data_IF_064153235276
#
_entry.id   IF_064153235276
#
_cell.length_a   1.000
_cell.length_b   1.000
_cell.length_c   1.000
_cell.angle_alpha   90.00
_cell.angle_beta   90.00
_cell.angle_gamma   90.00
#
_symmetry.space_group_name_H-M   'P 1'
#
loop_
_entity.id
_entity.type
_entity.pdbx_description
1 polymer ?
#
# COMPACT_ATOMS: atom_id res chain seq x y z
N UNK A 1 31.14 13.98 11.07
CA UNK A 1 30.09 13.41 10.54
C UNK A 1 28.77 13.74 10.19
N UNK A 2 28.94 13.96 8.62
CA UNK A 2 27.53 14.58 7.85
C UNK A 2 26.52 13.42 7.98
N UNK A 3 25.67 13.77 8.44
CA UNK A 3 24.35 12.98 8.40
C UNK A 3 23.50 12.64 7.33
N UNK A 4 23.65 11.65 6.53
CA UNK A 4 22.99 11.14 4.94
C UNK A 4 21.83 12.66 4.72
N UNK A 5 21.81 13.18 3.77
CA UNK A 5 20.88 13.62 3.80
C UNK A 5 19.87 12.48 3.19
N UNK A 6 18.36 12.64 3.67
CA UNK A 6 16.91 12.06 3.55
C UNK A 6 17.02 12.41 1.93
N UNK A 7 17.02 11.37 1.29
CA UNK A 7 16.76 11.64 -0.24
C UNK A 7 15.39 11.54 -0.45
N UNK A 8 14.11 12.52 -0.11
CA UNK A 8 12.90 13.07 -0.60
C UNK A 8 12.59 12.47 -1.86
N UNK A 9 12.31 11.11 -2.45
CA UNK A 9 11.55 10.74 -3.45
C UNK A 9 9.79 10.67 -3.31
N UNK A 10 9.74 11.68 -4.35
CA UNK A 10 8.15 11.97 -4.42
C UNK A 10 7.48 11.15 -5.93
N UNK A 11 6.21 10.27 -5.59
CA UNK A 11 5.90 9.74 -6.44
C UNK A 11 4.83 10.15 -6.98
N UNK A 12 4.36 10.22 -8.07
CA UNK A 12 2.78 10.40 -8.59
C UNK A 12 2.15 9.16 -8.13
N UNK A 13 0.87 9.70 -8.29
CA UNK A 13 -0.46 8.65 -7.52
C UNK A 13 -0.19 6.98 -8.59
N UNK A 14 0.10 7.48 -9.63
CA UNK A 14 0.16 6.03 -10.65
C UNK A 14 1.77 5.66 -10.47
N UNK A 15 2.57 6.05 -10.22
CA UNK A 15 3.86 5.40 -9.53
C UNK A 15 3.92 4.79 -8.39
N UNK A 16 3.36 5.50 -7.25
CA UNK A 16 2.83 4.79 -6.04
C UNK A 16 2.13 3.68 -6.18
N UNK A 17 1.06 3.75 -6.97
CA UNK A 17 -0.28 2.93 -7.76
C UNK A 17 1.10 1.04 -8.15
N UNK A 18 1.69 1.41 -9.08
CA UNK A 18 2.50 0.83 -9.68
C UNK A 18 3.76 0.06 -8.57
N UNK A 19 4.21 0.51 -7.41
CA UNK A 19 5.07 0.20 -6.86
C UNK A 19 4.48 -0.42 -5.79
N UNK A 20 3.04 0.04 -5.59
CA UNK A 20 2.38 -1.18 -4.08
C UNK A 20 1.82 -2.07 -5.25
N UNK A 21 1.73 -2.26 -6.36
CA UNK A 21 1.21 -3.40 -7.65
C UNK A 21 2.33 -4.32 -7.40
N UNK A 22 3.04 -3.82 -7.79
CA UNK A 22 4.72 -5.14 -7.85
C UNK A 22 5.08 -5.26 -6.98
N UNK A 23 4.53 -4.51 -5.25
CA UNK A 23 5.50 -5.81 -4.20
C UNK A 23 3.93 -6.13 -3.90
N UNK A 24 2.92 -6.33 -4.23
CA UNK A 24 2.03 -7.51 -3.51
C UNK A 24 2.20 -8.82 -4.74
N UNK A 25 2.79 -8.21 -6.07
CA UNK A 25 3.17 -9.27 -6.95
C UNK A 25 4.17 -9.89 -6.97
N UNK A 26 5.25 -9.36 -5.90
CA UNK A 26 6.39 -10.34 -5.58
C UNK A 26 5.65 -11.27 -4.56
N UNK A 27 5.11 -10.51 -3.15
CA UNK A 27 4.33 -11.80 -2.43
C UNK A 27 3.76 -12.82 -3.27
N UNK A 28 3.02 -12.81 -4.05
CA UNK A 28 1.91 -13.46 -4.49
C UNK A 28 2.82 -14.58 -5.39
N UNK A 29 3.90 -13.87 -5.54
CA UNK A 29 4.89 -14.57 -6.55
C UNK A 29 5.69 -15.71 -5.27
N UNK A 30 5.60 -15.55 -3.87
CA UNK A 30 6.38 -15.90 -2.95
C UNK A 30 5.20 -17.37 -2.32
N UNK A 31 3.92 -17.17 -3.10
CA UNK A 31 3.20 -18.40 -2.27
C UNK A 31 1.87 -17.81 -1.61
N UNK A 32 1.67 -16.20 -1.33
CA UNK A 32 0.63 -15.76 -0.74
C UNK A 32 -0.59 -16.02 -1.73
N UNK A 33 -1.11 -16.61 -2.17
CA UNK A 33 -1.87 -17.02 -2.89
C UNK A 33 -3.51 -16.51 -3.01
N UNK A 34 -3.64 -15.72 -1.42
CA UNK A 34 -5.10 -15.39 -1.23
C UNK A 34 -4.88 -13.79 -1.80
N UNK A 35 -3.48 -13.33 -2.48
CA UNK A 35 -3.19 -12.11 -3.22
C UNK A 35 -4.01 -12.32 -4.70
N UNK A 36 -3.62 -13.17 -5.70
CA UNK A 36 -3.93 -13.42 -6.52
C UNK A 36 -5.28 -13.14 -7.06
N UNK A 37 -7.14 -12.84 -6.43
CA UNK A 37 -8.27 -11.99 -6.60
C UNK A 37 -7.64 -11.11 -6.94
N UNK A 38 -7.35 -10.10 -5.62
CA UNK A 38 -6.99 -9.09 -5.44
C UNK A 38 -5.97 -8.37 -6.48
N UNK A 39 -4.99 -8.92 -6.93
CA UNK A 39 -3.93 -8.44 -7.97
C UNK A 39 -4.90 -8.86 -9.37
N UNK A 40 -5.43 -9.91 -9.85
CA UNK A 40 -6.56 -9.76 -10.63
C UNK A 40 -7.25 -8.30 -10.59
N UNK A 41 -8.08 -7.86 -10.05
CA UNK A 41 -8.91 -6.72 -9.68
C UNK A 41 -7.96 -5.32 -10.20
N UNK A 42 -7.04 -5.72 -9.73
CA UNK A 42 -5.46 -4.59 -9.51
C UNK A 42 -5.09 -4.21 -11.05
N UNK A 43 -5.26 -5.36 -11.79
CA UNK A 43 -4.19 -5.49 -13.16
C UNK A 43 -4.61 -4.34 -13.90
N UNK A 44 -3.87 -3.52 -14.72
CA UNK A 44 -4.23 -2.69 -15.63
C UNK A 44 -4.85 -3.37 -17.10
N UNK A 45 -6.15 -2.89 -17.44
CA UNK A 45 -6.39 -3.14 -18.86
C UNK A 45 -5.23 -2.09 -19.58
N UNK A 46 -5.51 -2.58 -21.14
CA UNK A 46 -4.71 -1.90 -22.17
C UNK A 46 -5.16 0.14 -21.98
N UNK A 47 -6.04 0.64 -21.56
CA UNK A 47 -6.81 1.88 -21.30
C UNK A 47 -5.93 2.30 -19.84
N UNK A 48 -5.00 1.50 -19.38
CA UNK A 48 -4.03 2.05 -18.01
C UNK A 48 -5.05 2.28 -16.86
N UNK A 49 -6.15 1.61 -16.71
CA UNK A 49 -7.38 1.61 -15.56
C UNK A 49 -7.28 0.40 -14.88
N UNK A 50 -7.32 0.01 -13.82
CA UNK A 50 -7.77 -1.66 -13.32
C UNK A 50 -8.73 -2.07 -13.80
N UNK A 51 -8.88 -3.54 -13.78
CA UNK A 51 -9.42 -4.16 -14.51
C UNK A 51 -10.85 -4.59 -13.78
N UNK A 52 -10.98 -4.10 -12.68
CA UNK A 52 -12.31 -3.64 -11.59
C UNK A 52 -12.15 -2.45 -10.94
N UNK A 53 -13.12 -1.61 -11.45
CA UNK A 53 -13.31 0.09 -11.46
C UNK A 53 -13.60 0.33 -10.08
N UNK A 54 -13.61 -0.37 -9.18
CA UNK A 54 -13.84 -0.44 -7.88
C UNK A 54 -12.49 0.23 -7.12
N UNK A 55 -11.29 -0.51 -7.48
CA UNK A 55 -10.22 0.02 -7.24
C UNK A 55 -10.00 1.14 -7.56
N UNK A 56 -10.67 1.86 -8.44
CA UNK A 56 -10.02 3.03 -9.02
C UNK A 56 -10.34 3.86 -7.98
N UNK A 57 -11.77 3.93 -7.28
CA UNK A 57 -12.04 4.81 -6.40
C UNK A 57 -11.17 4.63 -4.96
N UNK A 58 -11.57 2.95 -4.76
CA UNK A 58 -10.77 2.73 -3.28
C UNK A 58 -8.85 3.25 -3.19
N UNK A 59 -8.27 3.33 -3.95
CA UNK A 59 -6.93 3.61 -4.35
C UNK A 59 -6.80 5.47 -4.57
N UNK A 60 -7.92 5.87 -5.15
CA UNK A 60 -8.01 7.63 -4.65
C UNK A 60 -8.10 7.68 -3.45
N UNK A 61 -8.95 7.10 -2.67
CA UNK A 61 -9.01 7.45 -0.81
C UNK A 61 -7.41 7.00 -0.19
N UNK A 62 -7.41 6.15 -0.53
CA UNK A 62 -5.83 5.49 0.49
C UNK A 62 -4.87 6.15 0.38
N UNK A 63 -4.84 7.17 -1.62
CA UNK A 63 -3.80 8.24 -1.58
C UNK A 63 -4.33 9.18 -0.31
N UNK A 64 -4.90 9.91 -0.41
CA UNK A 64 -6.17 10.55 -0.06
C UNK A 64 -5.46 10.71 1.55
N UNK A 65 -6.31 9.51 2.03
CA UNK A 65 -5.71 8.96 3.93
C UNK A 65 -4.18 8.81 3.52
N UNK A 66 -3.30 9.07 3.17
CA UNK A 66 -1.93 8.42 3.15
C UNK A 66 -1.01 10.09 3.20
N UNK A 67 -1.61 10.97 2.24
CA UNK A 67 -0.87 12.30 1.76
C UNK A 67 -1.24 13.30 3.05
N UNK A 68 -2.56 13.18 3.61
CA UNK A 68 -3.32 13.77 4.85
C UNK A 68 -2.91 13.67 6.70
N UNK A 69 -1.80 12.14 6.25
CA UNK A 69 -1.68 11.65 7.23
C UNK A 69 -2.60 10.73 8.12
N UNK A 70 -3.64 10.34 7.56
CA UNK A 70 -4.85 9.53 8.18
C UNK A 70 -4.52 8.36 8.62
N UNK A 71 -3.12 7.60 7.96
CA UNK A 71 -2.64 6.02 7.56
C UNK A 71 -1.74 5.83 8.96
N UNK A 72 -1.68 5.16 9.67
CA UNK A 72 -1.20 4.50 10.44
C UNK A 72 -0.42 3.15 10.43
N UNK A 73 0.57 2.78 10.24
CA UNK A 73 1.17 1.61 10.01
C UNK A 73 2.03 0.75 11.00
N UNK A 74 1.87 1.80 12.12
CA UNK A 74 3.25 1.49 13.23
C UNK A 74 2.46 0.38 13.58
N UNK A 75 3.28 -1.13 14.18
CA UNK A 75 3.01 -2.09 15.27
C UNK A 75 2.79 -1.60 16.24
N UNK A 76 1.76 -1.21 16.92
CA UNK A 76 1.49 -1.33 18.42
C UNK A 76 1.45 -2.56 19.20
N UNK A 77 2.27 -3.30 20.14
CA UNK A 77 2.49 -4.26 20.90
C UNK A 77 2.26 -3.94 22.14
N UNK A 78 1.51 -4.27 22.58
CA UNK A 78 0.96 -3.69 24.18
C UNK A 78 1.14 -4.70 25.12
N UNK A 79 1.76 -4.49 25.63
CA UNK A 79 1.90 -5.56 27.47
C UNK A 79 0.45 -4.97 27.44
N UNK A 80 0.14 -6.53 28.69
CA UNK A 80 -1.68 -6.21 28.86
C UNK A 80 -1.44 -4.86 30.03
N UNK A 81 -2.23 -4.13 30.31
CA UNK A 81 -2.34 -3.36 31.42
C UNK A 81 -2.50 -4.44 32.75
N UNK A 82 -1.34 -3.87 33.84
CA UNK A 82 -1.11 -4.63 35.13
C UNK A 82 -2.06 -3.47 36.00
N UNK A 83 -3.11 -4.00 36.42
CA UNK A 83 -3.62 -3.51 37.87
C UNK A 83 -5.18 -3.69 37.34
N UNK A 84 -6.00 -4.90 37.81
CA UNK A 84 -7.07 -5.11 38.19
C UNK A 84 -7.84 -6.24 39.40
N UNK A 85 -7.16 -6.60 39.64
CA UNK A 85 -7.60 -7.20 40.79
C UNK A 85 -7.57 -7.02 42.31
#
# INVERSE_FOLDING_TARGET
GVRPQEQTMQLTEEQAYLAMYYFLDKHFSLGLEELGGILGSMSLLPEGKPADAAFVSDWQEAVAAAVSGQVNAQLVIGSKPSGLT
#
